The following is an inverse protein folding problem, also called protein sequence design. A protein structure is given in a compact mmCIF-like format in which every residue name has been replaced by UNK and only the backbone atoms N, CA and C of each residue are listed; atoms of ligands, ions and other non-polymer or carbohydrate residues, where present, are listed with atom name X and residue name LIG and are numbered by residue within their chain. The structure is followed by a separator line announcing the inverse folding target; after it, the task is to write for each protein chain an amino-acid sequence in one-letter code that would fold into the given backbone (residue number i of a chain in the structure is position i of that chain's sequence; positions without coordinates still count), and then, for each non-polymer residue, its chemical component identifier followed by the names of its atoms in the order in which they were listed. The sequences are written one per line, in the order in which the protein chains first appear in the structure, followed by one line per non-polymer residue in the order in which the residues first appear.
data_IF_819819051819
#
_entry.id   IF_819819051819
#
_cell.length_a   1.000
_cell.length_b   1.000
_cell.length_c   1.000
_cell.angle_alpha   90.00
_cell.angle_beta   90.00
_cell.angle_gamma   90.00
#
_symmetry.space_group_name_H-M   'P 1'
#
loop_
_entity.id
_entity.type
_entity.pdbx_description
1 polymer ?
#
# COMPACT_ATOMS: atom_id res chain seq x y z
N UNK A 1 -8.32 0.15 19.19
CA UNK A 1 -9.08 0.93 17.85
C UNK A 1 -7.99 0.03 16.62
N UNK A 2 -8.53 -0.95 15.76
CA UNK A 2 -7.29 -1.09 15.01
C UNK A 2 -7.24 -0.10 13.88
N UNK A 3 -6.34 0.78 13.61
CA UNK A 3 -5.81 1.69 13.19
C UNK A 3 -5.14 1.23 11.37
N UNK A 4 -5.39 -0.12 10.97
CA UNK A 4 -4.88 -0.68 10.01
C UNK A 4 -6.01 -0.98 9.12
N UNK A 5 -5.70 -0.42 7.34
CA UNK A 5 -6.57 -0.68 6.43
C UNK A 5 -5.84 -1.84 5.75
N UNK A 6 -6.66 -2.01 4.91
CA UNK A 6 -6.20 -3.24 4.01
C UNK A 6 -6.58 -2.80 2.50
N UNK A 7 -6.21 -2.34 1.27
CA UNK A 7 -6.00 -1.70 0.52
C UNK A 7 -5.72 -2.87 -0.57
N UNK A 8 -6.43 -3.35 -1.42
CA UNK A 8 -6.67 -4.58 -2.48
C UNK A 8 -6.53 -3.82 -3.76
N UNK A 9 -6.89 -4.90 -4.95
CA UNK A 9 -6.80 -4.16 -6.32
C UNK A 9 -5.80 -3.05 -6.66
N UNK A 10 -4.42 -3.39 -6.07
CA UNK A 10 -3.83 -2.13 -6.62
C UNK A 10 -3.04 -2.65 -7.34
N UNK A 11 -2.40 -1.30 -8.69
CA UNK A 11 -2.17 -1.65 -9.78
C UNK A 11 -0.44 -2.03 -9.45
N UNK A 12 0.43 -2.80 -10.15
CA UNK A 12 1.55 -3.31 -9.57
C UNK A 12 2.51 -2.59 -9.68
N UNK A 13 2.20 -1.51 -10.06
CA UNK A 13 3.25 -0.54 -10.37
C UNK A 13 3.41 0.67 -9.44
N UNK A 14 2.22 0.36 -8.37
CA UNK A 14 2.13 1.49 -7.37
C UNK A 14 2.80 0.75 -6.58
N UNK A 15 3.69 1.83 -5.46
CA UNK A 15 4.28 1.66 -4.25
C UNK A 15 3.59 2.19 -3.24
N UNK A 16 4.27 1.67 -2.07
CA UNK A 16 4.36 2.29 -0.62
C UNK A 16 3.89 3.96 -0.18
N UNK A 17 4.90 4.17 -1.05
CA UNK A 17 5.31 5.93 -1.11
C UNK A 17 3.83 6.67 -2.13
N UNK A 18 3.49 5.90 -2.98
CA UNK A 18 2.34 6.56 -3.86
C UNK A 18 0.86 6.26 -3.12
N UNK A 19 0.73 4.97 -2.25
CA UNK A 19 -0.07 4.70 -1.34
C UNK A 19 -0.25 5.96 -0.07
N UNK A 20 0.98 6.14 0.04
CA UNK A 20 0.92 7.52 1.45
C UNK A 20 0.52 8.34 0.88
N UNK A 21 0.96 9.02 -0.36
CA UNK A 21 0.58 10.30 -0.69
C UNK A 21 -0.77 10.67 -1.10
N UNK A 22 -1.22 9.13 -1.76
CA UNK A 22 -2.91 9.47 -2.09
C UNK A 22 -4.02 8.98 -0.70
N UNK A 23 -3.26 8.37 0.14
CA UNK A 23 -4.21 8.32 1.48
C UNK A 23 -3.95 9.62 2.04
N UNK A 24 -2.40 10.35 2.24
CA UNK A 24 -2.64 11.54 2.81
C UNK A 24 -3.57 12.63 2.80
N UNK A 25 -4.30 12.81 1.53
CA UNK A 25 -5.37 13.76 1.72
C UNK A 25 -6.76 13.60 1.88
N UNK A 26 -6.78 11.89 2.54
CA UNK A 26 -7.60 11.54 3.50
C UNK A 26 -7.55 11.50 5.15
N UNK A 27 -6.26 11.48 5.63
CA UNK A 27 -5.74 11.92 6.56
C UNK A 27 -4.47 11.41 7.10
N UNK A 28 -4.17 11.38 7.90
CA UNK A 28 -2.20 10.92 8.40
C UNK A 28 -2.38 9.48 8.10
N UNK A 29 -1.58 9.20 7.37
CA UNK A 29 -0.52 7.44 7.14
C UNK A 29 0.30 7.59 7.58
N UNK A 30 0.64 7.00 8.46
CA UNK A 30 1.83 6.41 9.91
C UNK A 30 2.74 5.88 8.91
N UNK A 31 1.96 4.48 8.33
CA UNK A 31 2.95 4.20 7.60
C UNK A 31 2.16 3.14 6.25
N UNK A 32 2.73 2.54 4.75
CA UNK A 32 2.24 1.89 4.07
C UNK A 32 2.93 1.16 3.10
N UNK A 33 2.61 -0.36 3.38
CA UNK A 33 3.60 -1.46 2.57
C UNK A 33 2.69 -2.21 1.73
N UNK A 34 3.52 -2.40 0.59
CA UNK A 34 2.97 -3.03 -0.78
C UNK A 34 3.43 -4.05 0.20
N UNK A 35 2.43 -4.84 -0.41
CA UNK A 35 2.76 -6.58 -0.13
C UNK A 35 3.44 -7.02 -1.76
N UNK A 36 4.61 -7.86 -1.33
CA UNK A 36 5.22 -8.05 -2.86
C UNK A 36 5.95 -9.44 -2.60
N UNK A 37 5.54 -9.80 -3.66
CA UNK A 37 6.02 -11.33 -4.30
C UNK A 37 7.89 -11.54 -3.75
N UNK A 38 7.92 -12.80 -2.90
CA UNK A 38 9.44 -12.95 -2.26
C UNK A 38 10.07 -13.33 -3.39
N UNK A 39 9.72 -14.07 -4.79
CA UNK A 39 10.72 -14.41 -5.59
C UNK A 39 10.96 -13.58 -6.94
N UNK A 40 9.65 -13.00 -7.10
CA UNK A 40 9.58 -11.84 -8.31
C UNK A 40 10.37 -10.26 -7.88
N UNK A 41 9.86 -10.39 -6.86
CA UNK A 41 9.68 -8.92 -6.05
C UNK A 41 8.40 -7.69 -6.52
N UNK A 42 7.65 -8.28 -7.51
CA UNK A 42 6.57 -7.97 -7.84
C UNK A 42 5.58 -7.76 -6.86
N UNK A 43 4.81 -6.33 -7.03
CA UNK A 43 3.69 -5.99 -5.81
C UNK A 43 2.67 -7.33 -6.36
N UNK A 44 1.97 -7.87 -5.44
CA UNK A 44 0.82 -8.68 -5.17
C UNK A 44 -0.49 -7.92 -5.24
N UNK A 45 -0.54 -6.86 -5.55
CA UNK A 45 -1.34 -5.52 -5.73
C UNK A 45 -2.20 -5.05 -4.38
N UNK A 46 -1.89 -5.43 -3.40
CA UNK A 46 -2.76 -5.39 -2.17
C UNK A 46 -1.58 -4.80 -0.81
N UNK A 47 -1.86 -4.31 0.18
CA UNK A 47 -1.13 -3.41 0.80
C UNK A 47 -1.89 -2.91 2.33
#
# INVERSE_FOLDING_TARGET
MNKNLYVGNLSYKITGDDLKSNFSEAGEVVSATIIKDKFSGQSKGFG
#
